data_IF_234373712913
#
_entry.id   IF_234373712913
#
_cell.length_a   1.000
_cell.length_b   1.000
_cell.length_c   1.000
_cell.angle_alpha   90.00
_cell.angle_beta   90.00
_cell.angle_gamma   90.00
#
_symmetry.space_group_name_H-M   'P 1'
#
loop_
_entity.id
_entity.type
_entity.pdbx_description
1 polymer ?
#
# COMPACT_ATOMS: atom_id res chain seq x y z
N UNK A 1 5.41 -3.29 -1.52
CA UNK A 1 5.39 -4.55 0.24
C UNK A 1 5.92 -5.32 0.14
N UNK A 2 5.34 -6.68 -0.47
CA UNK A 2 5.23 -8.23 0.19
C UNK A 2 6.71 -9.06 -0.14
N UNK A 3 7.25 -8.32 -1.58
CA UNK A 3 8.69 -8.71 -1.73
C UNK A 3 9.66 -8.39 -0.95
N UNK A 4 9.52 -6.82 -0.26
CA UNK A 4 10.45 -6.67 0.69
C UNK A 4 10.11 -7.51 1.70
N UNK A 5 9.08 -7.75 2.20
CA UNK A 5 8.58 -8.05 3.27
C UNK A 5 9.00 -9.68 3.64
N UNK A 6 9.23 -9.97 2.42
CA UNK A 6 9.51 -11.65 2.28
C UNK A 6 11.15 -11.85 1.84
N UNK A 7 11.96 -10.52 1.74
CA UNK A 7 13.08 -10.63 1.20
C UNK A 7 13.68 -11.98 1.73
N UNK A 8 13.30 -12.11 3.15
CA UNK A 8 14.40 -13.57 3.43
C UNK A 8 14.06 -14.93 2.91
N UNK A 9 13.17 -15.23 2.54
CA UNK A 9 12.59 -16.30 1.35
C UNK A 9 12.78 -16.07 -0.19
N UNK A 10 13.22 -14.73 -0.22
CA UNK A 10 13.83 -14.43 -1.99
C UNK A 10 14.71 -14.95 -2.34
N UNK A 11 15.08 -16.19 -3.56
CA UNK A 11 16.07 -16.52 -4.06
C UNK A 11 16.78 -15.48 -4.61
N UNK A 12 18.35 -15.36 -4.39
CA UNK A 12 19.18 -14.44 -4.81
C UNK A 12 19.85 -14.77 -5.63
N UNK A 13 19.47 -15.22 -6.74
CA UNK A 13 19.86 -15.51 -8.01
C UNK A 13 19.13 -14.57 -8.94
N UNK A 14 17.88 -13.86 -8.86
CA UNK A 14 17.04 -13.18 -9.54
C UNK A 14 16.85 -11.87 -8.80
N UNK A 15 17.39 -10.79 -9.04
CA UNK A 15 16.86 -9.24 -9.19
C UNK A 15 15.70 -8.69 -9.75
N UNK A 16 15.41 -8.52 -8.73
CA UNK A 16 13.92 -7.77 -8.81
C UNK A 16 13.71 -6.42 -8.69
N UNK A 17 13.10 -6.02 -9.57
CA UNK A 17 12.87 -4.10 -9.88
C UNK A 17 11.35 -3.67 -9.54
N UNK A 18 10.99 -2.63 -9.24
CA UNK A 18 9.93 -2.23 -9.17
C UNK A 18 9.99 -1.15 -9.92
N UNK A 19 9.32 -0.18 -11.01
CA UNK A 19 9.24 0.90 -11.53
C UNK A 19 8.00 1.26 -11.67
N UNK A 20 7.36 2.13 -10.67
CA UNK A 20 5.42 2.85 -10.61
C UNK A 20 5.17 3.91 -11.21
N UNK A 21 6.15 4.66 -11.14
CA UNK A 21 5.91 5.93 -11.55
C UNK A 21 6.78 6.42 -12.57
N UNK A 22 6.10 7.83 -13.31
CA UNK A 22 6.18 8.05 -14.16
C UNK A 22 7.22 9.39 -14.52
N UNK A 23 7.83 9.24 -13.09
CA UNK A 23 9.23 9.97 -13.09
C UNK A 23 10.17 9.25 -13.63
N UNK A 24 10.64 10.26 -15.02
CA UNK A 24 11.94 9.68 -15.50
C UNK A 24 13.00 8.96 -15.18
N UNK A 25 13.40 9.43 -13.51
CA UNK A 25 14.54 9.60 -12.59
C UNK A 25 14.68 7.65 -12.16
N UNK A 26 13.04 7.62 -12.30
CA UNK A 26 12.67 6.29 -11.58
C UNK A 26 13.11 5.22 -12.44
N UNK A 27 12.67 5.29 -13.65
CA UNK A 27 12.88 4.50 -14.56
C UNK A 27 14.24 3.84 -14.94
N UNK A 28 14.95 5.36 -15.46
CA UNK A 28 16.89 5.23 -15.13
C UNK A 28 16.99 4.45 -14.29
N UNK A 29 16.80 4.61 -13.05
CA UNK A 29 17.65 3.83 -12.17
C UNK A 29 17.18 2.90 -11.97
N UNK A 30 16.03 2.42 -12.26
CA UNK A 30 15.16 0.82 -12.43
C UNK A 30 16.14 0.25 -13.33
N UNK A 31 16.45 0.87 -14.51
CA UNK A 31 17.43 0.12 -15.47
C UNK A 31 18.71 -0.11 -15.44
N UNK A 32 19.11 0.85 -14.72
CA UNK A 32 20.90 1.27 -14.51
C UNK A 32 21.34 -0.23 -13.82
N UNK A 33 22.48 -0.45 -15.03
CA UNK A 33 22.90 -2.27 -14.47
C UNK A 33 22.42 -3.06 -14.62
N UNK A 34 21.05 -3.45 -15.54
CA UNK A 34 20.53 -4.82 -15.89
C UNK A 34 20.96 -4.58 -17.40
N UNK A 35 21.14 -6.29 -17.86
CA UNK A 35 21.31 -6.49 -19.17
C UNK A 35 20.12 -7.33 -20.06
N UNK A 36 19.40 -6.06 -20.72
CA UNK A 36 18.23 -6.48 -21.58
C UNK A 36 18.30 -7.78 -22.24
N UNK A 37 19.04 -8.65 -22.40
CA UNK A 37 19.01 -10.00 -22.51
C UNK A 37 18.58 -11.02 -21.98
N UNK A 38 18.70 -11.02 -20.34
CA UNK A 38 18.54 -11.36 -19.28
C UNK A 38 17.54 -10.54 -18.80
N UNK A 39 16.80 -9.73 -19.36
CA UNK A 39 15.88 -8.74 -18.36
C UNK A 39 14.26 -9.29 -19.25
N UNK A 40 13.25 -9.50 -17.91
CA UNK A 40 11.30 -9.44 -18.86
C UNK A 40 10.84 -8.76 -17.62
N UNK A 41 10.42 -7.89 -18.13
CA UNK A 41 9.16 -6.75 -17.89
C UNK A 41 7.77 -7.34 -17.51
N UNK A 42 7.48 -7.34 -16.28
CA UNK A 42 6.18 -7.75 -16.05
C UNK A 42 4.97 -6.73 -16.02
N UNK A 43 4.09 -6.54 -16.78
CA UNK A 43 3.60 -5.43 -16.91
C UNK A 43 2.17 -5.34 -16.59
N UNK A 44 1.87 -5.50 -15.02
CA UNK A 44 0.37 -5.47 -14.77
C UNK A 44 -0.44 -4.32 -14.74
N UNK A 45 -1.97 -4.55 -15.47
CA UNK A 45 -2.39 -3.13 -15.50
C UNK A 45 -3.95 -3.67 -15.61
N UNK A 46 -4.86 -4.02 -14.72
CA UNK A 46 -6.39 -4.37 -14.83
C UNK A 46 -6.85 -4.57 -16.37
N UNK A 47 -6.82 -2.82 -16.66
CA UNK A 47 -7.28 -2.41 -17.96
C UNK A 47 -6.86 -2.08 -19.12
N UNK A 48 -5.50 -2.17 -19.16
CA UNK A 48 -4.52 -1.61 -19.65
C UNK A 48 -4.75 -0.33 -20.65
N UNK A 49 -4.96 0.30 -19.81
CA UNK A 49 -5.22 2.12 -20.53
C UNK A 49 -4.58 2.52 -18.83
N UNK A 50 -4.14 2.51 -18.29
CA UNK A 50 -3.54 3.29 -16.90
C UNK A 50 -2.06 4.06 -17.81
N UNK A 51 -2.11 5.34 -17.55
CA UNK A 51 -1.61 6.30 -18.56
C UNK A 51 0.12 5.69 -18.21
N UNK A 52 0.77 5.49 -16.65
CA UNK A 52 1.52 5.60 -16.06
C UNK A 52 1.99 3.95 -16.77
N UNK A 53 1.64 3.22 -16.86
CA UNK A 53 1.79 1.50 -16.99
C UNK A 53 2.01 1.94 -18.86
N UNK A 54 1.45 2.47 -19.43
CA UNK A 54 1.59 2.54 -20.80
C UNK A 54 2.81 3.06 -21.28
N UNK A 55 3.36 4.39 -20.67
CA UNK A 55 4.22 5.19 -20.71
C UNK A 55 5.14 4.31 -20.54
N UNK A 56 5.62 3.59 -19.21
CA UNK A 56 6.07 3.14 -18.97
C UNK A 56 6.49 2.11 -19.73
N UNK A 57 5.65 1.44 -19.93
CA UNK A 57 5.82 -0.03 -21.44
C UNK A 57 6.38 0.36 -22.05
N UNK A 58 5.97 1.33 -22.86
CA UNK A 58 6.79 2.33 -24.61
C UNK A 58 8.15 2.28 -24.02
N UNK A 59 9.03 2.71 -23.12
CA UNK A 59 10.22 3.14 -22.63
C UNK A 59 10.99 1.89 -22.19
N UNK A 60 10.30 0.77 -21.53
CA UNK A 60 10.83 -0.54 -21.38
C UNK A 60 10.92 -1.20 -22.91
N UNK A 61 10.44 -1.04 -23.72
CA UNK A 61 10.32 -1.59 -24.92
C UNK A 61 11.28 -1.03 -25.84
N UNK A 62 11.42 0.15 -25.81
CA UNK A 62 12.76 1.31 -26.41
C UNK A 62 13.67 0.34 -25.91
N UNK A 63 14.07 0.50 -24.85
CA UNK A 63 15.21 0.04 -24.12
C UNK A 63 15.91 -1.09 -24.77
N UNK A 64 14.69 -2.25 -24.79
CA UNK A 64 15.18 -3.56 -25.04
C UNK A 64 15.30 -3.27 -26.46
N UNK A 65 14.42 -3.10 -27.42
CA UNK A 65 14.85 -2.88 -28.36
C UNK A 65 16.08 -2.23 -29.30
N UNK A 66 16.54 -1.57 -28.84
CA UNK A 66 18.25 -1.00 -28.83
C UNK A 66 19.13 -1.80 -28.87
N UNK A 67 18.58 -3.02 -27.82
CA UNK A 67 19.81 -4.02 -27.62
C UNK A 67 19.41 -5.55 -28.42
N UNK A 68 18.40 -6.07 -28.25
CA UNK A 68 17.83 -7.24 -28.48
C UNK A 68 16.78 -7.28 -30.28
N UNK A 69 16.81 -6.26 -30.54
CA UNK A 69 15.60 -5.86 -31.83
C UNK A 69 14.44 -6.33 -31.74
N UNK A 70 14.01 -5.82 -32.88
CA UNK A 70 12.32 -6.21 -32.51
C UNK A 70 11.87 -7.45 -32.47
N UNK A 71 12.48 -8.26 -32.76
CA UNK A 71 12.24 -9.87 -33.04
C UNK A 71 12.61 -10.66 -31.59
N UNK A 72 12.92 -9.71 -30.55
CA UNK A 72 13.64 -10.31 -29.50
C UNK A 72 12.58 -9.84 -28.33
N UNK A 73 11.68 -8.96 -28.39
CA UNK A 73 10.88 -8.14 -27.53
C UNK A 73 9.57 -9.23 -27.22
N UNK A 74 8.80 -9.80 -27.62
CA UNK A 74 8.12 -10.78 -27.32
C UNK A 74 7.82 -11.54 -25.80
N UNK A 75 9.67 -12.11 -25.84
CA UNK A 75 9.86 -13.09 -25.49
C UNK A 75 10.37 -12.74 -23.82
N UNK A 76 10.53 -11.09 -23.63
CA UNK A 76 10.86 -10.58 -22.49
C UNK A 76 9.26 -9.46 -22.11
N UNK A 77 8.54 -9.69 -22.41
CA UNK A 77 7.15 -8.78 -22.25
C UNK A 77 5.90 -10.10 -21.78
N UNK A 78 5.62 -9.81 -20.19
CA UNK A 78 4.66 -10.27 -19.80
C UNK A 78 3.22 -9.89 -19.51
N UNK A 79 2.26 -10.16 -19.41
CA UNK A 79 1.41 -9.35 -19.33
C UNK A 79 0.09 -10.10 -18.10
N UNK A 80 -0.42 -8.62 -17.26
CA UNK A 80 -1.15 -9.24 -15.94
C UNK A 80 -2.24 -8.22 -16.33
N UNK A 81 -3.66 -8.84 -16.95
CA UNK A 81 -4.64 -8.07 -17.26
C UNK A 81 -6.09 -8.72 -17.17
N UNK A 82 -6.91 -8.26 -16.87
CA UNK A 82 -8.69 -8.66 -17.64
C UNK A 82 -8.64 -8.24 -18.91
N UNK A 83 -8.15 -7.42 -19.52
CA UNK A 83 -8.27 -7.36 -21.12
C UNK A 83 -6.95 -7.30 -22.45
N UNK A 84 -6.90 -9.32 -22.51
CA UNK A 84 -5.97 -10.31 -23.25
C UNK A 84 -5.65 -9.12 -24.31
N UNK A 85 -6.50 -8.65 -25.28
CA UNK A 85 -6.95 -8.59 -26.79
C UNK A 85 -5.81 -7.19 -27.11
N UNK A 86 -5.86 -5.67 -25.51
CA UNK A 86 -5.20 -5.26 -25.57
C UNK A 86 -3.96 -5.64 -25.34
N UNK A 87 -3.51 -6.10 -24.64
CA UNK A 87 -2.11 -6.42 -24.29
C UNK A 87 -1.51 -7.22 -25.64
N UNK A 88 -2.26 -7.79 -26.47
CA UNK A 88 -1.96 -8.87 -27.55
C UNK A 88 -1.63 -7.38 -28.63
N UNK A 89 -2.26 -6.75 -28.52
CA UNK A 89 -2.27 -5.32 -29.86
C UNK A 89 -1.05 -4.54 -29.46
N UNK A 90 -0.57 -4.69 -28.08
CA UNK A 90 0.34 -4.12 -27.37
C UNK A 90 1.89 -4.60 -27.44
N UNK A 91 1.57 -5.74 -28.57
CA UNK A 91 2.76 -6.33 -28.76
C UNK A 91 3.20 -7.71 -27.62
N UNK A 92 2.36 -8.04 -26.89
CA UNK A 92 2.40 -9.09 -26.01
C UNK A 92 1.93 -10.02 -26.44
N UNK A 93 2.49 -11.41 -26.12
CA UNK A 93 2.42 -12.83 -27.06
C UNK A 93 1.07 -13.43 -25.88
N UNK A 94 0.32 -13.82 -26.79
CA UNK A 94 -0.76 -14.29 -25.48
C UNK A 94 -0.41 -15.47 -25.07
N UNK A 95 0.28 -15.85 -25.21
CA UNK A 95 1.07 -17.57 -24.38
C UNK A 95 1.82 -16.63 -23.25
N UNK A 96 1.99 -15.54 -22.61
CA UNK A 96 2.96 -14.65 -22.10
C UNK A 96 1.67 -13.52 -21.15
N UNK A 97 0.45 -13.86 -21.15
CA UNK A 97 -0.89 -12.64 -20.41
C UNK A 97 -1.24 -13.74 -19.70
N UNK A 98 -1.39 -13.56 -18.48
CA UNK A 98 -2.51 -13.91 -17.47
C UNK A 98 -3.48 -13.72 -16.65
N UNK A 99 -4.07 -14.02 -17.14
CA UNK A 99 -5.68 -13.45 -16.50
C UNK A 99 -5.82 -12.69 -14.89
N UNK A 100 -6.17 -11.26 -14.95
CA UNK A 100 -6.63 -11.09 -13.86
C UNK A 100 -7.68 -11.01 -13.81
N UNK A 101 -9.13 -11.61 -12.52
CA UNK A 101 -10.33 -11.53 -12.91
C UNK A 101 -10.83 -10.04 -12.96
N UNK A 102 -11.96 -9.64 -13.47
CA UNK A 102 -12.75 -8.00 -13.65
C UNK A 102 -13.07 -8.13 -12.09
N UNK A 103 -13.65 -8.97 -11.35
CA UNK A 103 -14.06 -8.32 -10.49
C UNK A 103 -13.08 -8.53 -8.59
N UNK A 104 -11.48 -8.88 -9.30
CA UNK A 104 -10.99 -8.11 -8.54
C UNK A 104 -10.30 -6.66 -8.89
N UNK A 105 -10.25 -6.11 -7.14
CA UNK A 105 -9.74 -4.87 -7.12
C UNK A 105 -8.34 -5.24 -6.92
N UNK A 106 -7.73 -3.67 -7.73
CA UNK A 106 -6.44 -3.67 -7.75
C UNK A 106 -5.22 -3.71 -6.23
N UNK A 107 -6.15 -3.39 -5.25
CA UNK A 107 -5.69 -3.33 -3.80
C UNK A 107 -5.53 -4.58 -3.44
N UNK A 108 -6.83 -5.45 -3.98
CA UNK A 108 -7.10 -6.80 -3.08
C UNK A 108 -6.41 -7.57 -3.98
N UNK A 109 -5.61 -7.52 -5.08
CA UNK A 109 -4.95 -8.29 -6.31
C UNK A 109 -3.74 -9.33 -5.81
N UNK A 110 -3.25 -9.12 -4.71
CA UNK A 110 -1.81 -9.57 -4.68
C UNK A 110 -1.66 -11.48 -4.46
N UNK A 111 -3.39 -11.84 -4.04
CA UNK A 111 -3.45 -13.51 -4.14
C UNK A 111 -3.72 -13.84 -5.39
N UNK A 112 -4.05 -13.19 -6.43
CA UNK A 112 -4.22 -13.09 -8.00
C UNK A 112 -2.60 -13.41 -8.65
N UNK A 113 -2.94 -13.55 -10.16
CA UNK A 113 -1.75 -13.12 -11.22
C UNK A 113 -1.16 -12.61 -10.84
N UNK A 114 -1.57 -11.06 -10.44
CA UNK A 114 -0.91 -9.83 -9.87
C UNK A 114 -0.05 -10.22 -8.76
N UNK A 115 0.11 -11.50 -8.14
CA UNK A 115 1.31 -12.03 -7.20
C UNK A 115 2.27 -12.98 -8.15
N UNK A 116 2.01 -12.79 -9.44
CA UNK A 116 3.39 -13.44 -10.44
C UNK A 116 5.12 -13.19 -9.78
N UNK A 117 5.00 -12.01 -9.76
CA UNK A 117 6.59 -11.62 -9.22
C UNK A 117 6.67 -12.24 -8.07
N UNK A 118 6.17 -12.01 -6.88
CA UNK A 118 6.25 -12.16 -5.60
C UNK A 118 6.54 -14.12 -5.31
N UNK A 119 5.60 -14.84 -6.49
CA UNK A 119 5.66 -15.99 -6.65
C UNK A 119 7.39 -16.75 -7.29
N UNK A 120 7.35 -15.35 -8.16
CA UNK A 120 8.94 -15.97 -8.79
C UNK A 120 9.99 -15.26 -7.76
N UNK A 121 9.85 -14.87 -7.29
CA UNK A 121 10.62 -14.05 -6.23
C UNK A 121 11.03 -15.63 -4.80
N UNK A 122 9.88 -16.14 -4.08
CA UNK A 122 9.78 -16.23 -3.01
C UNK A 122 9.79 -18.16 -3.43
N UNK A 123 9.57 -18.43 -4.89
CA UNK A 123 9.05 -19.83 -5.01
C UNK A 123 7.77 -20.37 -4.74
N UNK A 124 7.31 -21.52 -5.52
CA UNK A 124 5.65 -21.28 -5.52
C UNK A 124 5.23 -21.99 -4.47
N UNK A 125 6.07 -22.72 -3.93
CA UNK A 125 6.02 -23.68 -2.18
C UNK A 125 5.57 -22.53 -1.28
N UNK A 126 5.98 -21.55 -1.20
CA UNK A 126 5.95 -20.29 -0.50
C UNK A 126 5.38 -19.89 -0.38
N UNK A 127 4.92 -19.32 -2.09
CA UNK A 127 3.43 -18.31 -2.24
C UNK A 127 2.45 -18.91 -1.83
N UNK A 128 2.37 -20.55 -2.01
CA UNK A 128 1.31 -21.39 -1.31
C UNK A 128 1.07 -21.65 -0.35
N UNK A 129 2.19 -21.02 0.66
CA UNK A 129 1.82 -20.62 1.95
C UNK A 129 1.67 -19.63 2.39
N UNK A 130 1.55 -18.53 1.71
CA UNK A 130 1.14 -17.41 1.27
C UNK A 130 -0.38 -17.44 1.23
N UNK A 131 -0.87 -17.74 0.38
CA UNK A 131 -2.19 -18.05 0.33
C UNK A 131 -3.06 -18.83 1.14
N UNK A 132 -2.48 -19.67 1.64
CA UNK A 132 -2.99 -21.17 3.02
C UNK A 132 -2.80 -19.98 3.87
N UNK A 133 -2.19 -19.06 4.36
CA UNK A 133 -2.28 -17.71 5.66
C UNK A 133 -3.57 -17.31 5.23
N UNK A 134 -3.72 -16.94 3.98
CA UNK A 134 -5.26 -15.65 3.28
C UNK A 134 -6.26 -16.57 3.64
N UNK A 135 -5.96 -18.00 3.15
CA UNK A 135 -7.14 -18.65 3.33
C UNK A 135 -7.98 -18.93 5.15
N UNK A 136 -6.52 -19.39 5.67
CA UNK A 136 -7.08 -19.58 7.18
C UNK A 136 -8.08 -18.31 8.04
N UNK A 137 -7.27 -16.88 7.48
CA UNK A 137 -8.40 -16.20 7.81
C UNK A 137 -9.51 -15.55 7.27
N UNK A 138 -9.68 -16.47 5.71
CA UNK A 138 -11.11 -16.09 5.32
C UNK A 138 -12.08 -17.18 6.37
N UNK A 139 -11.49 -18.38 6.26
CA UNK A 139 -12.11 -19.04 7.25
C UNK A 139 -12.57 -18.56 8.48
N UNK A 140 -11.55 -17.76 9.69
CA UNK A 140 -12.34 -17.34 10.85
C UNK A 140 -13.46 -16.41 10.64
N UNK A 141 -12.91 -15.82 9.39
CA UNK A 141 -13.85 -14.45 9.45
C UNK A 141 -15.06 -14.99 9.28
N UNK A 142 -15.22 -16.27 8.28
CA UNK A 142 -16.75 -16.32 7.91
C UNK A 142 -17.27 -17.36 9.47
N UNK A 143 -16.32 -18.38 9.97
CA UNK A 143 -17.13 -19.08 10.67
C UNK A 143 -16.94 -18.69 12.59
N UNK A 144 -16.08 -18.23 13.20
CA UNK A 144 -15.70 -18.18 14.19
C UNK A 144 -16.70 -16.64 14.97
N UNK A 145 -17.40 -17.34 16.25
CA UNK A 145 -17.82 -16.39 16.97
C UNK A 145 -17.34 -15.21 17.32
N UNK A 146 -18.60 -13.95 17.28
CA UNK A 146 -18.40 -12.72 17.43
C UNK A 146 -17.43 -12.19 18.23
N UNK A 147 -17.31 -12.69 19.47
CA UNK A 147 -16.46 -12.31 20.43
C UNK A 147 -15.28 -12.77 20.34
N UNK A 148 -14.85 -13.49 19.48
CA UNK A 148 -13.38 -14.11 19.01
C UNK A 148 -12.75 -13.69 17.79
N UNK A 149 -13.82 -13.70 17.00
CA UNK A 149 -13.52 -12.75 15.49
C UNK A 149 -12.56 -11.33 15.41
N UNK A 150 -11.61 -12.02 15.59
CA UNK A 150 -10.55 -10.40 15.11
C UNK A 150 -10.63 -9.72 14.21
N UNK A 151 -11.23 -9.92 13.06
CA UNK A 151 -11.63 -9.14 11.94
C UNK A 151 -12.41 -8.43 12.23
N UNK A 152 -13.97 -8.76 12.85
CA UNK A 152 -15.29 -8.23 12.99
C UNK A 152 -14.60 -7.43 14.27
N UNK A 153 -13.82 -8.08 15.27
CA UNK A 153 -13.84 -6.50 16.44
C UNK A 153 -12.78 -5.88 15.85
N UNK A 154 -11.67 -5.90 15.27
CA UNK A 154 -10.88 -4.34 14.58
C UNK A 154 -11.49 -3.81 13.75
N UNK A 155 -12.61 -4.17 12.93
CA UNK A 155 -13.91 -3.28 12.08
C UNK A 155 -14.61 -2.30 13.00
N UNK A 156 -15.17 -3.13 14.06
CA UNK A 156 -16.18 -2.10 15.04
C UNK A 156 -14.81 -0.88 15.84
N UNK A 157 -14.02 -1.35 15.89
CA UNK A 157 -12.40 -0.59 16.64
C UNK A 157 -12.41 0.70 15.60
N UNK A 158 -12.80 0.11 14.34
CA UNK A 158 -12.48 1.28 13.99
C UNK A 158 -13.42 2.37 13.50
N UNK A 159 -14.67 1.93 13.67
CA UNK A 159 -15.71 2.33 13.62
C UNK A 159 -15.64 3.42 15.12
N UNK A 160 -15.75 2.42 16.43
CA UNK A 160 -15.93 3.35 17.12
C UNK A 160 -14.55 4.26 17.17
N UNK A 161 -13.12 4.44 16.77
CA UNK A 161 -12.32 5.19 17.08
C UNK A 161 -12.93 6.55 16.36
N UNK A 162 -13.45 6.27 14.86
CA UNK A 162 -13.12 7.53 13.87
C UNK A 162 -15.23 7.93 13.87
N UNK A 163 -16.26 7.30 14.28
CA UNK A 163 -17.09 7.67 14.19
C UNK A 163 -18.09 7.85 15.51
N UNK A 164 -17.84 7.52 16.75
CA UNK A 164 -17.91 7.85 18.16
C UNK A 164 -17.21 8.49 19.00
N UNK A 165 -15.21 8.55 18.30
CA UNK A 165 -14.63 9.27 19.58
C UNK A 165 -13.94 10.29 18.65
N UNK A 166 -14.31 10.76 17.22
CA UNK A 166 -13.77 11.30 16.02
C UNK A 166 -12.60 11.58 15.76
N UNK A 167 -11.98 10.34 16.10
CA UNK A 167 -10.50 10.56 16.00
C UNK A 167 -10.00 10.22 14.07
N UNK A 168 -9.47 11.05 13.69
CA UNK A 168 -9.28 11.04 12.57
C UNK A 168 -8.51 10.45 11.56
N UNK A 169 -7.51 9.81 12.64
CA UNK A 169 -6.00 9.19 11.58
C UNK A 169 -5.85 7.91 12.84
N UNK A 170 -4.87 7.15 12.25
CA UNK A 170 -4.61 5.80 13.20
C UNK A 170 -3.35 5.49 12.29
N UNK A 171 -2.42 5.33 13.40
CA UNK A 171 -1.01 5.28 12.91
C UNK A 171 -0.50 3.41 13.19
N UNK A 172 0.16 3.28 12.01
CA UNK A 172 0.53 2.30 12.25
C UNK A 172 1.98 1.63 11.94
N UNK A 173 2.13 1.23 13.09
CA UNK A 173 3.82 1.04 13.11
C UNK A 173 3.88 -0.72 13.69
N UNK A 174 5.02 -1.08 12.41
CA UNK A 174 5.22 -2.61 12.30
C UNK A 174 6.37 -2.73 13.34
N UNK A 175 7.03 -3.34 14.50
CA UNK A 175 8.47 -3.75 14.86
C UNK A 175 8.98 -4.70 13.79
N UNK A 176 9.00 -4.25 12.84
CA UNK A 176 10.12 -5.13 11.57
C UNK A 176 10.17 -4.09 10.40
N UNK A 177 11.41 -3.77 10.53
CA UNK A 177 12.10 -3.28 9.35
C UNK A 177 11.65 -3.35 8.15
N UNK A 178 10.99 -4.81 7.78
CA UNK A 178 11.09 -5.82 6.68
C UNK A 178 9.65 -5.27 6.28
N UNK A 179 8.74 -4.53 6.98
CA UNK A 179 7.60 -3.95 7.01
C UNK A 179 7.26 -2.95 6.87
N UNK A 180 8.68 -1.98 6.32
CA UNK A 180 8.79 -0.78 6.05
C UNK A 180 7.35 -0.28 5.18
N UNK A 181 7.53 -0.90 4.01
CA UNK A 181 5.63 -0.40 3.02
C UNK A 181 4.71 -1.48 3.72
N UNK A 182 4.62 -1.63 4.60
CA UNK A 182 3.08 -1.99 5.07
C UNK A 182 2.32 -0.77 6.04
N UNK A 183 2.68 0.08 6.12
CA UNK A 183 2.05 1.61 6.41
C UNK A 183 1.31 1.85 5.21
N UNK A 184 1.88 2.23 3.83
CA UNK A 184 1.61 2.83 2.69
C UNK A 184 0.94 1.50 2.01
N UNK A 185 1.13 0.38 2.07
CA UNK A 185 -0.01 -0.28 1.52
C UNK A 185 -1.69 -0.35 2.02
N UNK A 186 -1.39 -0.43 3.59
CA UNK A 186 -2.46 -0.21 4.42
C UNK A 186 -3.29 1.40 3.81
N UNK A 187 -2.51 2.45 3.49
CA UNK A 187 -3.13 3.68 3.05
C UNK A 187 -4.13 3.38 1.76
N UNK A 188 -3.36 2.97 1.14
CA UNK A 188 -3.88 2.23 -0.37
C UNK A 188 -5.46 1.61 0.06
N UNK A 189 -5.07 0.19 0.81
CA UNK A 189 -6.02 -0.70 1.00
C UNK A 189 -7.49 -0.07 1.90
N UNK A 190 -7.11 0.68 2.91
CA UNK A 190 -8.46 1.28 3.67
C UNK A 190 -8.61 2.86 3.32
N UNK A 191 -7.71 3.57 2.94
CA UNK A 191 -8.45 4.58 2.57
C UNK A 191 -8.65 4.91 1.27
N UNK A 192 -8.40 4.24 0.42
CA UNK A 192 -9.28 4.08 -1.25
C UNK A 192 -10.45 3.32 -1.07
N UNK A 193 -10.51 2.59 0.03
CA UNK A 193 -11.98 1.60 0.05
C UNK A 193 -12.86 2.17 0.71
N UNK A 194 -12.39 3.35 1.69
CA UNK A 194 -13.16 3.44 3.03
C UNK A 194 -13.37 5.01 3.16
N UNK A 195 -12.59 5.98 2.15
CA UNK A 195 -12.82 7.22 2.01
C UNK A 195 -13.52 8.00 1.08
N UNK A 196 -14.74 7.38 1.64
CA UNK A 196 -16.34 8.14 0.78
C UNK A 196 -17.00 9.19 1.61
N UNK A 197 -17.66 10.07 0.48
CA UNK A 197 -18.49 11.13 1.43
C UNK A 197 -19.95 10.92 1.64
N UNK A 198 -20.27 9.72 0.52
CA UNK A 198 -21.54 9.48 0.15
C UNK A 198 -22.39 7.54 0.68
N UNK A 199 -22.88 7.02 1.73
CA UNK A 199 -22.54 5.63 1.09
C UNK A 199 -23.84 5.33 0.43
N UNK A 200 -23.54 3.64 0.07
CA UNK A 200 -24.28 3.16 -1.19
C UNK A 200 -25.53 2.96 -1.63
N UNK A 201 -26.30 3.52 -0.47
CA UNK A 201 -27.79 4.21 -0.39
C UNK A 201 -27.50 5.61 -0.88
N UNK A 202 -27.01 6.48 -1.26
CA UNK A 202 -27.24 7.72 -1.96
C UNK A 202 -27.16 8.54 -0.39
N UNK A 203 -27.59 8.35 0.69
CA UNK A 203 -27.50 9.43 2.25
C UNK A 203 -26.16 10.04 2.09
N UNK A 204 -25.81 11.16 2.79
CA UNK A 204 -24.79 11.61 3.33
C UNK A 204 -24.34 11.28 4.77
N UNK A 205 -23.66 11.07 5.42
CA UNK A 205 -22.95 10.70 6.34
C UNK A 205 -23.77 11.44 7.57
N UNK A 206 -24.24 10.89 9.09
CA UNK A 206 -24.60 11.42 9.77
C UNK A 206 -23.08 11.67 11.17
N UNK A 207 -22.18 11.38 10.80
CA UNK A 207 -20.68 10.90 11.78
C UNK A 207 -19.72 10.56 10.22
N UNK A 208 -18.17 11.00 11.05
CA UNK A 208 -17.34 10.87 10.07
C UNK A 208 -17.15 9.46 10.01
N UNK A 209 -16.67 9.00 8.40
CA UNK A 209 -15.76 7.60 8.41
C UNK A 209 -14.23 7.42 7.57
N UNK A 210 -13.74 6.24 7.66
CA UNK A 210 -12.73 6.26 7.04
C UNK A 210 -11.62 7.08 8.47
N UNK A 211 -10.37 6.25 8.16
CA UNK A 211 -8.98 7.30 9.17
C UNK A 211 -8.21 7.37 8.01
N UNK A 212 -7.57 8.42 8.00
CA UNK A 212 -6.48 8.46 7.62
C UNK A 212 -5.41 7.77 8.20
N UNK A 213 -4.94 7.01 7.28
CA UNK A 213 -3.75 5.94 7.85
C UNK A 213 -2.68 6.33 7.28
N UNK A 214 -1.38 6.43 8.58
CA UNK A 214 -0.38 6.79 8.38
C UNK A 214 0.85 5.79 9.08
N UNK A 215 2.23 6.18 9.38
CA UNK A 215 3.26 5.33 10.04
C UNK A 215 4.52 4.80 9.71
N UNK A 216 5.21 4.33 10.34
CA UNK A 216 6.74 4.04 9.81
C UNK A 216 6.79 2.90 11.15
N UNK A 217 8.32 1.96 10.65
CA UNK A 217 8.56 1.20 11.54
C UNK A 217 9.14 1.50 12.66
N UNK A 218 9.18 0.52 13.78
CA UNK A 218 8.35 0.68 15.28
C UNK A 218 9.63 1.81 16.11
N UNK A 219 10.86 1.15 16.28
CA UNK A 219 11.89 1.66 16.88
C UNK A 219 12.59 3.22 15.99
N UNK A 220 12.71 2.99 14.93
CA UNK A 220 12.96 4.30 13.92
C UNK A 220 11.81 5.50 14.57
N UNK A 221 10.54 4.90 14.06
CA UNK A 221 9.68 6.20 14.62
C UNK A 221 9.27 6.71 15.75
N UNK A 222 10.02 6.08 16.98
CA UNK A 222 9.94 6.53 18.16
C UNK A 222 10.79 8.28 18.18
N UNK A 223 12.24 8.13 17.13
CA UNK A 223 12.48 9.56 17.19
C UNK A 223 12.48 10.26 15.49
N UNK A 224 11.11 9.77 15.32
CA UNK A 224 10.69 10.51 14.50
C UNK A 224 8.94 11.53 14.96
N UNK A 225 8.31 10.84 15.37
CA UNK A 225 6.77 11.04 15.71
C UNK A 225 6.09 10.83 17.14
N UNK A 226 6.78 9.63 17.61
CA UNK A 226 6.10 9.82 18.95
C UNK A 226 6.18 10.81 19.87
N UNK A 227 6.92 11.89 20.09
CA UNK A 227 6.83 13.02 20.98
C UNK A 227 5.07 13.23 20.43
N UNK A 228 4.80 13.75 19.23
CA UNK A 228 3.36 14.32 19.02
C UNK A 228 1.98 12.82 19.92
N UNK A 229 2.48 11.78 19.13
CA UNK A 229 1.98 10.60 19.91
C UNK A 229 1.80 10.79 21.25
N UNK A 230 2.27 11.08 22.08
CA UNK A 230 2.40 11.08 23.64
C UNK A 230 1.93 12.44 24.22
N UNK A 231 2.30 12.99 23.26
CA UNK A 231 1.85 14.78 24.41
C UNK A 231 1.12 15.58 23.09
N UNK A 232 0.86 15.24 21.88
CA UNK A 232 0.22 16.22 20.92
C UNK A 232 -1.43 16.75 21.18
N UNK A 233 -2.07 17.58 21.37
CA UNK A 233 -3.19 17.59 21.31
C UNK A 233 -4.67 16.30 20.94
N UNK A 234 -4.22 16.34 19.72
CA UNK A 234 -5.13 14.92 18.92
C UNK A 234 -4.13 13.75 19.66
N UNK A 235 -5.48 13.30 19.70
CA UNK A 235 -5.27 11.73 19.82
C UNK A 235 -5.47 10.74 18.80
N UNK A 236 -4.32 9.82 18.57
CA UNK A 236 -4.14 9.13 17.36
C UNK A 236 -4.11 7.91 17.71
N UNK A 237 -5.23 6.61 17.07
CA UNK A 237 -5.11 5.17 17.67
C UNK A 237 -3.31 5.07 17.45
N UNK A 238 -3.05 3.56 17.80
CA UNK A 238 -2.14 3.19 17.35
C UNK A 238 -2.52 1.55 17.15
N UNK A 239 -1.86 1.37 16.32
CA UNK A 239 -1.60 -0.42 15.82
C UNK A 239 -0.39 -0.45 15.92
N UNK A 240 0.33 -1.36 16.56
CA UNK A 240 1.68 -2.06 16.64
C UNK A 240 1.63 -3.45 16.23
N UNK A 241 2.31 -3.80 15.46
CA UNK A 241 2.63 -5.35 14.63
C UNK A 241 4.03 -6.07 15.61
N UNK A 242 3.97 -7.02 16.28
CA UNK A 242 5.02 -7.62 17.17
C UNK A 242 5.25 -9.18 16.78
N UNK A 243 6.33 -9.39 16.43
CA UNK A 243 6.68 -10.79 16.03
C UNK A 243 7.38 -11.21 17.49
N UNK A 244 7.37 -12.85 17.79
CA UNK A 244 7.77 -13.19 19.15
C UNK A 244 9.60 -13.84 19.01
N UNK A 245 9.46 -14.04 17.70
CA UNK A 245 10.90 -14.70 17.35
C UNK A 245 11.89 -14.41 16.38
N UNK A 246 12.87 -14.16 15.79
CA UNK A 246 13.86 -14.31 14.94
C UNK A 246 13.88 -15.10 14.67
N UNK A 247 14.53 -14.85 13.16
CA UNK A 247 14.77 -16.06 12.29
C UNK A 247 16.22 -16.67 12.70
N UNK A 248 17.13 -16.26 13.16
CA UNK A 248 18.25 -16.70 13.63
C UNK A 248 18.31 -16.60 15.11
N UNK A 249 18.19 -17.58 15.94
CA UNK A 249 18.53 -17.96 17.48
C UNK A 249 19.32 -16.74 18.15
N UNK A 250 20.43 -16.71 17.40
CA UNK A 250 21.41 -15.84 17.82
C UNK A 250 21.39 -14.59 17.88
N UNK A 251 19.74 -13.55 17.26
CA UNK A 251 19.83 -12.57 17.69
C UNK A 251 18.34 -12.42 18.46
N UNK A 252 17.89 -13.46 18.80
CA UNK A 252 16.42 -13.75 19.97
C UNK A 252 16.45 -12.39 21.09
N UNK A 253 17.91 -11.76 21.60
CA UNK A 253 17.80 -10.88 22.46
C UNK A 253 17.68 -9.76 22.07
N UNK A 254 17.83 -9.67 20.69
CA UNK A 254 17.34 -8.25 19.88
C UNK A 254 16.16 -8.05 19.81
N UNK A 255 15.30 -9.45 19.29
CA UNK A 255 13.82 -9.43 19.25
C UNK A 255 13.09 -9.51 20.50
N UNK A 256 13.88 -10.07 21.37
CA UNK A 256 13.10 -9.37 22.75
C UNK A 256 13.05 -7.75 23.16
N UNK A 257 14.32 -7.20 22.86
CA UNK A 257 14.95 -5.96 22.78
C UNK A 257 13.70 -5.17 21.96
N UNK A 258 13.54 -5.24 20.82
CA UNK A 258 12.19 -4.79 19.64
C UNK A 258 10.84 -5.14 20.57
N UNK A 259 10.45 -6.27 20.84
CA UNK A 259 9.27 -6.76 21.81
C UNK A 259 9.54 -5.32 22.93
N UNK A 260 10.20 -5.33 23.87
CA UNK A 260 10.12 -5.01 24.95
C UNK A 260 9.72 -3.23 24.70
N UNK A 261 10.22 -2.67 23.12
CA UNK A 261 10.13 -1.50 23.24
C UNK A 261 9.07 -1.20 22.17
N UNK A 262 8.49 -2.03 22.03
CA UNK A 262 6.84 -1.82 21.39
C UNK A 262 5.74 -2.06 22.85
N UNK A 263 5.89 -2.98 23.52
CA UNK A 263 5.48 -3.05 24.98
C UNK A 263 5.11 -1.64 25.71
N UNK A 264 6.66 -1.40 25.98
CA UNK A 264 6.88 -0.22 26.71
C UNK A 264 5.97 1.55 26.22
N UNK A 265 5.76 1.27 24.72
CA UNK A 265 5.36 2.54 24.12
C UNK A 265 3.85 2.11 24.33
N UNK A 266 3.32 1.10 24.42
CA UNK A 266 1.58 1.05 24.42
C UNK A 266 1.59 1.37 25.81
N UNK A 267 2.20 1.21 26.61
CA UNK A 267 1.89 0.68 28.12
C UNK A 267 2.02 2.68 28.82
N UNK A 268 3.03 3.28 27.64
CA UNK A 268 3.49 4.41 28.32
C UNK A 268 1.97 5.35 27.45
N UNK A 269 1.67 4.91 26.08
CA UNK A 269 0.20 5.12 25.37
C UNK A 269 -0.75 5.53 26.75
N UNK A 270 -0.98 4.26 27.24
CA UNK A 270 -1.95 3.94 27.90
C UNK A 270 -2.35 4.71 29.27
N UNK A 271 -1.29 4.58 30.11
CA UNK A 271 -0.88 4.96 31.21
C UNK A 271 -0.59 6.50 31.55
N UNK A 272 0.77 6.93 30.66
CA UNK A 272 1.17 8.05 30.94
C UNK A 272 2.16 8.29 31.72
N UNK A 273 2.51 9.57 32.41
CA UNK A 273 3.87 9.37 33.55
C UNK A 273 3.25 8.69 35.10
N UNK A 274 3.63 8.64 36.01
CA UNK A 274 3.58 8.42 37.22
C UNK A 274 3.27 9.63 37.65
N UNK A 275 2.22 9.80 38.02
CA UNK A 275 1.46 11.21 38.58
C UNK A 275 2.22 11.73 40.05
N UNK A 276 2.93 10.73 40.71
CA UNK A 276 3.25 10.53 42.26
C UNK A 276 4.68 11.51 42.66
N UNK A 277 4.98 11.93 41.34
CA UNK A 277 6.45 12.70 41.15
C UNK A 277 5.94 14.24 41.74
N UNK A 278 6.12 14.76 42.58
CA UNK A 278 5.93 15.97 43.19
C UNK A 278 6.33 16.78 42.72
N UNK A 279 7.37 16.86 42.08
CA UNK A 279 8.64 17.21 41.20
C UNK A 279 8.49 17.82 39.36
N UNK A 280 7.42 16.92 39.26
CA UNK A 280 6.85 16.58 37.43
C UNK A 280 7.17 17.93 37.16
N UNK A 281 7.76 18.10 35.84
CA UNK A 281 7.78 19.71 35.67
C UNK A 281 6.51 19.57 34.09
N UNK A 282 5.72 20.68 34.02
CA UNK A 282 4.73 19.72 33.53
C UNK A 282 4.56 19.74 32.00
N UNK A 283 5.50 20.70 31.43
CA UNK A 283 6.20 20.05 29.97
C UNK A 283 6.36 18.20 30.01
N UNK A 284 7.01 17.63 31.05
CA UNK A 284 6.94 16.13 30.84
C UNK A 284 6.18 15.22 31.12
N UNK A 285 5.23 16.27 31.80
CA UNK A 285 4.00 15.11 31.88
C UNK A 285 3.21 14.30 30.81
N UNK A 286 2.88 13.18 30.57
CA UNK A 286 2.35 12.36 29.73
C UNK A 286 0.51 11.68 30.11
N UNK A 287 0.02 12.34 30.16
CA UNK A 287 -1.08 12.27 29.89
C UNK A 287 -1.73 10.58 30.04
N UNK A 288 -1.45 9.83 29.27
CA UNK A 288 -1.83 8.56 28.74
C UNK A 288 -3.33 8.75 28.21
N UNK A 289 -4.05 7.62 28.30
CA UNK A 289 -5.32 7.61 27.99
C UNK A 289 -5.31 7.29 26.62
N UNK A 290 -4.80 7.07 25.34
CA UNK A 290 -4.07 7.10 24.12
C UNK A 290 -4.05 5.49 23.46
N UNK A 291 -5.36 5.21 22.90
CA UNK A 291 -5.66 3.69 22.64
C UNK A 291 -4.63 3.24 21.81
N UNK A 292 -4.11 1.87 21.87
CA UNK A 292 -3.30 1.21 21.21
C UNK A 292 -3.79 -0.50 20.86
N UNK A 293 -3.64 -0.47 19.73
CA UNK A 293 -3.95 -2.33 19.52
C UNK A 293 -2.31 -2.91 19.20
N UNK A 294 -2.87 -4.30 19.77
CA UNK A 294 -1.28 -4.77 19.43
C UNK A 294 -1.65 -6.20 18.67
N UNK A 295 -0.77 -6.54 17.72
CA UNK A 295 -1.43 -7.75 16.75
C UNK A 295 0.16 -8.22 16.63
N UNK A 296 0.22 -9.41 17.77
CA UNK A 296 1.30 -10.55 17.59
C UNK A 296 1.60 -11.55 16.82
N UNK A 297 2.17 -12.13 16.24
CA UNK A 297 2.22 -13.04 15.60
C UNK A 297 3.79 -13.68 16.05
N UNK A 298 4.51 -15.30 15.44
CA UNK A 298 5.13 -15.84 16.11
C UNK A 298 6.17 -15.38 15.33
N UNK A 299 6.74 -15.56 13.83
CA UNK A 299 7.52 -14.69 12.78
C UNK A 299 7.00 -14.28 11.88
N UNK A 300 7.68 -13.52 11.23
CA UNK A 300 7.09 -13.36 9.84
C UNK A 300 7.29 -13.97 9.11
N UNK A 301 6.56 -15.05 8.67
CA UNK A 301 6.52 -15.90 7.26
C UNK A 301 5.99 -15.37 6.06
N UNK A 302 5.76 -16.04 5.15
CA UNK A 302 4.54 -16.17 4.23
C UNK A 302 3.48 -16.41 4.43
N UNK A 303 3.25 -17.43 4.98
CA UNK A 303 1.63 -17.94 6.05
C UNK A 303 1.57 -16.38 6.63
N UNK A 304 2.13 -16.15 8.00
CA UNK A 304 1.62 -15.19 8.95
C UNK A 304 1.85 -13.51 7.63
N UNK A 305 2.47 -13.72 6.67
CA UNK A 305 2.03 -12.47 6.21
C UNK A 305 0.60 -12.39 5.13
N UNK A 306 0.33 -13.41 4.69
CA UNK A 306 -0.73 -14.05 4.10
C UNK A 306 -2.08 -13.71 5.33
N UNK A 307 -2.23 -13.98 6.40
CA UNK A 307 -2.51 -13.73 7.47
C UNK A 307 -3.32 -12.73 7.93
N UNK A 308 -2.05 -12.00 7.79
CA UNK A 308 -2.21 -10.27 8.18
C UNK A 308 -2.89 -9.44 6.52
N UNK A 309 -2.52 -9.69 5.41
CA UNK A 309 -3.02 -8.91 4.52
C UNK A 309 -4.80 -9.68 4.43
N UNK A 310 -5.02 -10.72 4.94
CA UNK A 310 -6.27 -11.29 4.55
C UNK A 310 -7.31 -10.62 5.62
N UNK A 311 -6.74 -10.54 6.54
CA UNK A 311 -7.00 -9.42 7.93
C UNK A 311 -7.17 -8.06 8.18
N UNK A 312 -6.53 -7.54 7.37
CA UNK A 312 -6.53 -5.99 6.50
C UNK A 312 -7.88 -6.05 5.57
N UNK A 313 -7.70 -7.01 4.73
CA UNK A 313 -9.03 -7.29 3.68
C UNK A 313 -9.99 -7.78 4.04
N UNK A 314 -10.49 -8.40 5.07
CA UNK A 314 -11.53 -8.37 5.46
C UNK A 314 -11.95 -7.23 6.29
N UNK A 315 -11.32 -7.10 7.43
CA UNK A 315 -11.21 -5.87 8.00
C UNK A 315 -11.99 -4.77 7.44
N UNK A 316 -11.45 -4.20 6.17
CA UNK A 316 -11.72 -2.66 5.53
C UNK A 316 -13.08 -3.23 4.78
N UNK A 317 -13.44 -4.67 4.33
CA UNK A 317 -14.91 -4.68 3.77
C UNK A 317 -15.77 -4.34 5.30
N UNK A 318 -15.36 -5.18 6.16
CA UNK A 318 -16.29 -5.01 6.83
C UNK A 318 -16.60 -3.96 7.98
N UNK A 319 -15.53 -2.95 8.08
CA UNK A 319 -15.97 -1.46 8.26
C UNK A 319 -16.73 -1.15 7.26
N UNK A 320 -16.19 -1.15 5.74
CA UNK A 320 -16.99 -0.25 4.85
C UNK A 320 -18.64 -1.22 4.69
N UNK A 321 -19.26 -2.25 5.40
CA UNK A 321 -19.97 -2.35 5.49
C UNK A 321 -20.67 -1.78 6.94
N UNK A 322 -20.39 -1.49 7.95
CA UNK A 322 -21.00 -1.07 8.58
C UNK A 322 -21.17 0.48 8.84
N UNK A 323 -20.27 0.81 8.03
CA UNK A 323 -20.24 2.63 7.41
C UNK A 323 -21.57 2.81 6.05
N UNK A 324 -22.19 1.69 5.64
CA UNK A 324 -22.89 1.44 4.86
C UNK A 324 -21.97 2.07 3.52
N UNK A 325 -20.37 1.98 2.97
CA UNK A 325 -20.21 2.09 1.76
C UNK A 325 -19.24 1.00 0.95
N UNK A 326 -19.07 1.66 -0.34
CA UNK A 326 -18.78 0.48 -1.55
C UNK A 326 -17.47 0.36 -1.20
N UNK A 327 -16.38 -0.81 -0.36
CA UNK A 327 -15.21 -0.68 -0.70
C UNK A 327 -14.52 -1.17 -1.50
N UNK A 328 -14.94 -1.08 -2.68
CA UNK A 328 -14.12 -2.02 -4.02
C UNK A 328 -14.15 -0.75 -5.25
N UNK A 329 -15.12 0.60 -4.91
CA UNK A 329 -14.75 1.32 -6.21
C UNK A 329 -13.69 2.73 -5.57
N UNK A 330 -13.60 3.34 -6.35
CA UNK A 330 -12.37 4.47 -6.11
C UNK A 330 -12.45 5.47 -7.35
N UNK A 331 -14.01 6.67 -7.19
CA UNK A 331 -14.98 6.88 -8.16
C UNK A 331 -13.78 8.84 -7.68
N UNK A 332 -13.44 9.32 -6.68
CA UNK A 332 -12.94 10.28 -6.25
C UNK A 332 -11.35 10.32 -7.35
N UNK A 333 -10.64 9.69 -7.71
CA UNK A 333 -9.57 9.06 -8.29
C UNK A 333 -9.54 9.68 -10.02
N UNK A 334 -10.98 9.92 -10.36
CA UNK A 334 -11.02 10.11 -12.26
C UNK A 334 -10.99 11.24 -12.15
N UNK A 335 -11.57 12.03 -12.01
CA UNK A 335 -11.51 13.68 -12.61
C UNK A 335 -10.27 14.30 -12.20
N UNK A 336 -9.13 13.58 -11.50
CA UNK A 336 -7.87 14.39 -11.81
C UNK A 336 -7.16 13.69 -12.73
N UNK A 337 -7.37 12.51 -13.13
CA UNK A 337 -6.71 11.75 -15.03
C UNK A 337 -7.31 12.56 -16.07
N UNK A 338 -8.67 12.95 -15.40
CA UNK A 338 -9.00 13.50 -16.78
C UNK A 338 -8.32 15.11 -17.02
N UNK A 339 -8.95 15.72 -16.19
CA UNK A 339 -7.58 17.25 -15.90
C UNK A 339 -6.24 17.13 -16.61
N UNK A 340 -5.41 15.69 -16.23
CA UNK A 340 -4.28 15.69 -16.13
C UNK A 340 -4.04 15.10 -17.92
N UNK A 341 -4.86 14.43 -18.32
CA UNK A 341 -4.76 14.47 -19.66
C UNK A 341 -4.80 16.17 -20.93
N UNK A 342 -5.99 16.68 -20.25
CA UNK A 342 -6.20 17.57 -20.98
C UNK A 342 -4.98 18.65 -21.17
N UNK A 343 -3.95 18.70 -19.70
CA UNK A 343 -2.94 19.78 -19.56
C UNK A 343 -2.29 19.09 -19.81
N UNK A 344 -1.71 18.25 -20.12
CA UNK A 344 -0.59 17.48 -20.66
C UNK A 344 -0.75 17.72 -22.46
N UNK A 345 -2.20 17.66 -22.55
CA UNK A 345 -2.25 18.05 -24.09
C UNK A 345 -2.02 19.38 -24.41
N UNK A 346 -1.92 20.32 -23.64
CA UNK A 346 -1.74 22.28 -23.78
C UNK A 346 -0.21 22.17 -23.29
N UNK A 347 0.49 21.21 -22.73
CA UNK A 347 1.76 21.36 -22.43
C UNK A 347 2.70 21.19 -24.05
N UNK A 348 2.32 20.32 -24.40
CA UNK A 348 2.96 19.55 -25.51
C UNK A 348 2.55 20.40 -27.05
N UNK A 349 1.39 21.34 -26.58
CA UNK A 349 1.42 22.20 -27.58
C UNK A 349 0.15 21.45 -28.84
N UNK A 350 -0.19 20.65 -28.71
CA UNK A 350 -1.11 19.45 -29.03
C UNK A 350 -2.81 19.54 -29.59
N UNK A 351 -2.67 20.93 -28.70
CA UNK A 351 -4.44 21.17 -28.34
C UNK A 351 -4.51 22.60 -29.51
N UNK A 352 -6.27 21.80 -30.18
CA UNK A 352 -6.42 23.45 -31.39
C UNK A 352 -6.79 24.05 -30.08
N UNK A 353 -6.50 25.39 -30.57
CA UNK A 353 -7.43 27.12 -30.00
C UNK A 353 -8.54 26.89 -29.52
N UNK A 354 -9.61 26.19 -30.34
CA UNK A 354 -10.60 25.81 -30.42
C UNK A 354 -10.90 24.52 -28.75
N UNK A 355 -9.90 24.00 -28.44
CA UNK A 355 -10.04 23.28 -27.82
C UNK A 355 -9.37 23.49 -26.42
N UNK A 356 -9.27 24.77 -26.58
CA UNK A 356 -7.92 25.14 -24.64
C UNK A 356 -9.44 25.74 -23.70
N UNK A 357 -9.33 24.45 -22.83
CA UNK A 357 -10.23 24.99 -21.70
C UNK A 357 -8.95 26.07 -20.58
N UNK A 358 -10.07 27.27 -20.63
CA UNK A 358 -9.77 28.37 -20.01
C UNK A 358 -9.22 27.94 -18.40
N UNK A 359 -8.22 27.73 -18.09
CA UNK A 359 -7.17 27.04 -16.96
C UNK A 359 -7.54 28.57 -15.84
N UNK A 360 -7.89 28.15 -14.73
CA UNK A 360 -7.62 29.00 -13.58
C UNK A 360 -5.92 30.03 -13.39
N UNK A 361 -6.12 31.01 -12.88
CA UNK A 361 -5.06 31.87 -13.02
C UNK A 361 -3.27 31.24 -12.48
N UNK A 362 -4.04 30.31 -11.31
CA UNK A 362 -2.80 29.55 -10.85
C UNK A 362 -2.59 28.45 -11.71
N UNK A 363 -3.08 27.35 -12.56
CA UNK A 363 -2.52 26.49 -13.02
C UNK A 363 -1.93 27.25 -14.08
N UNK A 364 -2.12 27.88 -14.83
CA UNK A 364 -1.68 28.60 -16.42
C UNK A 364 -0.70 29.06 -15.92
N UNK A 365 -0.35 30.02 -14.86
CA UNK A 365 0.95 30.55 -14.28
C UNK A 365 1.92 29.81 -14.36
N UNK A 366 1.36 28.07 -13.78
CA UNK A 366 2.69 27.64 -12.96
C UNK A 366 3.29 26.70 -14.57
N UNK A 367 1.99 26.30 -15.45
CA UNK A 367 2.48 25.87 -17.21
C UNK A 367 3.02 26.97 -17.44
N UNK A 368 2.99 28.12 -17.72
CA UNK A 368 4.23 29.07 -18.57
C UNK A 368 5.10 28.79 -17.74
N UNK A 369 5.64 28.93 -16.11
CA UNK A 369 7.09 28.89 -15.84
C UNK A 369 7.22 27.54 -15.88
N UNK A 370 6.88 26.45 -15.64
CA UNK A 370 7.27 24.78 -16.39
C UNK A 370 8.03 25.16 -17.44
N UNK A 371 7.33 25.67 -19.05
CA UNK A 371 7.89 25.88 -20.04
C UNK A 371 9.28 26.48 -20.19
N UNK A 372 9.33 27.85 -19.47
CA UNK A 372 10.26 28.74 -19.26
C UNK A 372 11.36 27.50 -19.12
N UNK A 373 11.34 26.79 -17.40
CA UNK A 373 12.11 26.02 -16.63
C UNK A 373 12.79 24.65 -17.94
N UNK A 374 11.96 24.08 -18.41
CA UNK A 374 12.28 23.44 -19.29
C UNK A 374 13.21 23.07 -20.43
N UNK A 375 13.09 25.11 -20.68
CA UNK A 375 13.64 25.74 -22.07
C UNK A 375 15.04 26.06 -21.73
N UNK A 376 15.45 26.23 -20.13
CA UNK A 376 16.60 26.72 -19.53
C UNK A 376 17.66 25.56 -19.36
#
# INVERSE_FOLDING_TARGET
MAYKTLSKFAHREITIRFCSSIDPLDLDETLNGLNPETTIFVITSKSFNTKETLVLMKNAKEWLQDSIGAAGLPKHLVGITSFREKATNLGIEETMIFDLPDWVGGRFSLSSAAGLVLMISIGPDEFFHFLSGMNKIDHKTLSEPFESNGTLLLSLIDVWNRSFLNYPTMAVIPYSSQMSYFPAYLQQLMMESLGKNIRKDGHEFGSSVGSVIWGATGTESQHAFFQFLHQGTDVVPCEMLGFSSSYNHTHQEQQNSLFANLLAQAEALAFGSDTQEKDLILDKKLEGNRPSTIILAPKLTPFILGQLLALYEHRTVASGVVWGVNPFDQWGVESGKNIAIDIELEMNEISSPENMVERNSSSGKLMEKFKIFRDT
#
